data_IF_006576025005
#
_entry.id   IF_006576025005
#
_cell.length_a   1.000
_cell.length_b   1.000
_cell.length_c   1.000
_cell.angle_alpha   90.00
_cell.angle_beta   90.00
_cell.angle_gamma   90.00
#
_symmetry.space_group_name_H-M   'P 1'
#
loop_
_entity.id
_entity.type
_entity.pdbx_description
1 polymer ?
#
# COMPACT_ATOMS: atom_id res chain seq x y z
N UNK A 1 29.10 -7.88 12.99
CA UNK A 1 27.55 -8.08 14.09
C UNK A 1 27.09 -8.60 12.76
N UNK A 2 26.69 -10.36 13.25
CA UNK A 2 26.25 -11.23 12.42
C UNK A 2 24.80 -10.50 11.93
N UNK A 3 23.80 -11.01 10.90
CA UNK A 3 23.01 -10.50 10.57
C UNK A 3 21.65 -11.08 11.28
N UNK A 4 22.10 -12.54 11.86
CA UNK A 4 20.88 -12.59 13.02
C UNK A 4 20.87 -11.76 13.97
N UNK A 5 21.97 -11.03 14.30
CA UNK A 5 22.46 -10.38 15.51
C UNK A 5 21.05 -8.90 15.18
N UNK A 6 21.29 -8.36 14.18
CA UNK A 6 20.84 -7.43 13.88
C UNK A 6 19.15 -7.84 13.38
N UNK A 7 18.86 -8.81 13.14
CA UNK A 7 17.76 -9.05 13.02
C UNK A 7 16.48 -9.32 14.04
N UNK A 8 17.53 -9.20 15.26
CA UNK A 8 16.43 -9.26 16.64
C UNK A 8 15.73 -8.67 16.91
N UNK A 9 16.13 -7.30 17.00
CA UNK A 9 15.32 -6.24 17.43
C UNK A 9 13.73 -6.03 16.27
N UNK A 10 14.09 -5.72 15.50
CA UNK A 10 13.40 -6.01 14.16
C UNK A 10 12.26 -6.81 14.39
N UNK A 11 12.43 -8.33 14.55
CA UNK A 11 11.39 -9.13 14.82
C UNK A 11 10.91 -9.51 15.76
N UNK A 12 11.32 -8.54 17.33
CA UNK A 12 10.72 -8.78 18.07
C UNK A 12 10.06 -7.26 18.22
N UNK A 13 9.91 -6.38 17.57
CA UNK A 13 9.23 -5.23 17.13
C UNK A 13 8.03 -6.07 16.31
N UNK A 14 8.27 -6.68 15.42
CA UNK A 14 7.06 -6.72 14.65
C UNK A 14 6.27 -7.57 14.74
N UNK A 15 6.73 -8.69 15.55
CA UNK A 15 6.00 -9.81 16.38
C UNK A 15 5.31 -9.20 17.74
N UNK A 16 5.77 -8.13 18.44
CA UNK A 16 4.83 -7.17 19.38
C UNK A 16 4.26 -6.61 19.28
N UNK A 17 3.94 -5.88 17.86
CA UNK A 17 2.78 -5.04 16.92
C UNK A 17 2.02 -6.09 16.65
N UNK A 18 2.21 -6.97 16.04
CA UNK A 18 1.15 -8.22 15.35
C UNK A 18 0.35 -8.64 16.23
N UNK A 19 0.96 -9.02 17.62
CA UNK A 19 0.43 -9.27 18.56
C UNK A 19 -0.75 -8.59 19.36
N UNK A 20 -0.43 -7.35 19.24
CA UNK A 20 -1.22 -6.18 19.62
C UNK A 20 -2.45 -6.19 18.68
N UNK A 21 -2.04 -6.17 17.42
CA UNK A 21 -3.35 -6.46 16.63
C UNK A 21 -3.71 -7.41 16.78
N UNK A 22 -3.41 -8.52 16.77
CA UNK A 22 -4.25 -9.81 17.38
C UNK A 22 -5.27 -9.55 18.32
N UNK A 23 -5.37 -8.91 19.16
CA UNK A 23 -5.85 -8.81 20.32
C UNK A 23 -6.40 -7.61 19.92
N UNK A 24 -6.29 -7.02 19.89
CA UNK A 24 -7.37 -5.90 19.29
C UNK A 24 -8.34 -6.27 18.61
N UNK A 25 -8.22 -6.94 16.85
CA UNK A 25 -8.95 -8.28 16.21
C UNK A 25 -9.96 -8.53 17.49
N UNK A 26 -9.32 -9.55 18.32
CA UNK A 26 -10.53 -10.76 18.85
C UNK A 26 -11.41 -9.84 19.54
N UNK A 27 -10.80 -8.43 20.42
CA UNK A 27 -11.61 -7.84 21.24
C UNK A 27 -12.69 -7.26 20.71
N UNK A 28 -12.59 -6.93 19.45
CA UNK A 28 -13.54 -6.30 18.85
C UNK A 28 -14.57 -7.00 17.57
N UNK A 29 -13.92 -7.79 18.00
CA UNK A 29 -15.24 -8.73 16.87
C UNK A 29 -15.94 -8.71 15.60
N UNK A 30 -15.64 -8.83 14.37
CA UNK A 30 -15.82 -8.31 13.21
C UNK A 30 -15.48 -6.83 13.28
N UNK A 31 -14.98 -5.94 13.92
CA UNK A 31 -15.22 -4.58 13.76
C UNK A 31 -13.45 -3.94 13.28
N UNK A 32 -12.83 -5.12 13.20
CA UNK A 32 -11.46 -4.74 12.69
C UNK A 32 -10.97 -5.90 11.44
N UNK A 33 -10.04 -5.36 10.45
CA UNK A 33 -9.24 -6.43 10.06
C UNK A 33 -7.98 -5.84 10.40
N UNK A 34 -6.98 -6.57 10.17
CA UNK A 34 -5.42 -6.22 10.26
C UNK A 34 -4.51 -6.40 9.19
N UNK A 35 -3.93 -5.68 8.79
CA UNK A 35 -2.25 -5.96 8.14
C UNK A 35 -0.93 -6.34 9.19
N UNK A 36 -0.16 -7.25 9.18
CA UNK A 36 0.35 -7.27 9.79
C UNK A 36 1.83 -6.26 9.58
N UNK A 37 2.65 -6.35 10.26
CA UNK A 37 4.51 -6.15 10.24
C UNK A 37 5.17 -6.97 9.71
N UNK A 38 6.10 -6.60 8.78
CA UNK A 38 7.21 -7.62 8.40
C UNK A 38 8.63 -6.97 9.21
N UNK A 39 9.87 -7.99 9.71
CA UNK A 39 10.67 -7.25 10.25
C UNK A 39 11.85 -7.00 8.68
N UNK A 40 11.21 -6.61 7.43
CA UNK A 40 12.23 -6.31 6.67
C UNK A 40 13.68 -5.38 6.89
N UNK A 41 14.71 -5.49 6.29
CA UNK A 41 14.89 -6.22 5.23
C UNK A 41 15.64 -7.76 5.34
N UNK A 42 15.20 -8.24 7.17
CA UNK A 42 15.48 -9.57 6.93
C UNK A 42 14.84 -10.59 6.80
N UNK A 43 14.82 -11.30 5.68
CA UNK A 43 14.02 -11.94 4.85
C UNK A 43 13.58 -13.66 5.31
N UNK A 44 14.37 -14.40 6.71
CA UNK A 44 13.90 -15.93 7.02
C UNK A 44 12.81 -15.12 8.15
N UNK A 45 13.39 -14.09 8.42
CA UNK A 45 12.39 -13.50 9.63
C UNK A 45 10.96 -13.05 9.54
N UNK A 46 10.94 -12.48 7.83
CA UNK A 46 10.10 -12.05 7.48
C UNK A 46 9.33 -13.24 7.22
N UNK A 47 9.91 -14.27 6.78
CA UNK A 47 9.03 -15.80 6.37
C UNK A 47 8.40 -16.09 7.34
N UNK A 48 9.39 -16.75 8.37
CA UNK A 48 8.52 -17.12 9.36
C UNK A 48 7.53 -15.97 10.46
N UNK A 49 7.28 -14.69 10.11
CA UNK A 49 6.38 -14.17 10.61
C UNK A 49 4.92 -13.70 9.52
N UNK A 50 5.61 -13.99 8.52
CA UNK A 50 4.23 -14.38 7.42
C UNK A 50 3.18 -15.48 7.70
N UNK A 51 3.67 -16.54 8.08
CA UNK A 51 2.99 -17.93 8.44
C UNK A 51 2.04 -17.11 9.86
N UNK A 52 2.96 -16.74 10.58
CA UNK A 52 2.06 -16.64 11.63
C UNK A 52 1.01 -15.53 11.65
N UNK A 53 1.22 -14.75 10.91
CA UNK A 53 0.13 -13.65 10.58
C UNK A 53 -1.40 -13.64 9.94
N UNK A 54 -0.69 -14.85 9.00
CA UNK A 54 -2.00 -15.23 8.31
C UNK A 54 -2.61 -16.23 8.46
N UNK A 55 -1.47 -17.55 8.78
CA UNK A 55 -2.53 -18.75 9.21
C UNK A 55 -2.67 -18.83 10.75
N UNK A 56 -2.06 -17.89 11.82
CA UNK A 56 -2.63 -18.16 13.24
C UNK A 56 -3.01 -16.97 13.70
N UNK A 57 -3.52 -16.01 13.07
CA UNK A 57 -3.81 -14.76 13.46
C UNK A 57 -5.26 -14.41 12.25
N UNK A 58 -4.92 -14.74 11.27
CA UNK A 58 -6.12 -14.51 10.00
C UNK A 58 -5.86 -13.48 9.60
N UNK A 59 -4.87 -12.50 9.75
CA UNK A 59 -4.70 -10.75 9.04
C UNK A 59 -5.13 -10.86 7.12
N UNK A 60 -5.24 -9.97 6.79
CA UNK A 60 -5.48 -9.95 5.32
C UNK A 60 -4.83 -9.56 4.42
N UNK A 61 -3.25 -9.35 5.26
CA UNK A 61 -2.09 -9.56 4.94
C UNK A 61 -1.17 -8.64 5.49
N UNK A 62 0.18 -7.70 4.81
CA UNK A 62 0.65 -7.09 5.50
C UNK A 62 0.93 -5.77 4.93
N UNK A 63 1.18 -4.71 5.79
CA UNK A 63 1.68 -3.38 5.65
C UNK A 63 3.54 -3.11 5.20
N UNK A 64 3.55 -2.88 4.27
CA UNK A 64 5.13 -2.44 4.17
C UNK A 64 6.02 -1.07 3.47
N UNK A 65 6.84 -0.74 4.35
CA UNK A 65 7.03 0.80 3.76
C UNK A 65 7.50 0.83 2.50
N UNK A 66 7.14 1.93 1.90
CA UNK A 66 6.96 2.17 0.42
C UNK A 66 8.97 2.24 -0.11
N UNK A 67 9.21 2.60 1.33
CA UNK A 67 11.32 2.61 0.50
C UNK A 67 11.71 1.99 2.10
N UNK A 68 12.39 1.14 1.88
CA UNK A 68 13.20 0.49 3.50
C UNK A 68 14.08 1.24 3.84
N UNK A 69 14.42 1.46 5.05
CA UNK A 69 16.20 2.18 5.43
C UNK A 69 17.09 1.95 4.41
N UNK A 70 17.90 3.29 4.30
CA UNK A 70 18.92 3.56 3.21
C UNK A 70 18.52 3.11 1.70
N UNK A 71 16.86 3.34 1.40
CA UNK A 71 16.79 3.80 0.22
C UNK A 71 16.49 2.43 -0.73
N UNK A 72 16.31 1.16 -0.08
CA UNK A 72 16.29 -0.07 -0.69
C UNK A 72 14.79 -0.35 -0.98
N UNK A 73 14.55 -0.56 -2.24
CA UNK A 73 12.99 -0.73 -2.96
C UNK A 73 12.89 -2.19 -2.32
N UNK A 74 11.35 -2.13 -2.47
CA UNK A 74 10.63 -3.56 -2.15
C UNK A 74 11.41 -4.55 -3.52
N UNK A 75 11.34 -4.08 -4.61
CA UNK A 75 12.15 -4.70 -6.04
C UNK A 75 12.85 -5.51 -5.93
N UNK A 76 13.70 -5.07 -4.76
CA UNK A 76 14.93 -5.88 -5.13
C UNK A 76 15.28 -7.51 -5.12
N UNK A 77 15.46 -8.26 -5.51
CA UNK A 77 14.92 -9.37 -6.44
C UNK A 77 15.51 -9.98 -4.93
N UNK A 78 16.29 -10.14 -3.88
CA UNK A 78 16.50 -10.50 -2.32
C UNK A 78 15.68 -10.91 -1.50
N UNK A 79 13.67 -10.13 -2.10
CA UNK A 79 12.58 -9.80 -1.10
C UNK A 79 12.05 -11.21 -1.82
N UNK A 80 12.33 -11.87 -3.71
CA UNK A 80 11.80 -12.78 -3.96
C UNK A 80 11.21 -13.46 -2.94
N UNK A 81 11.75 -14.11 -1.99
CA UNK A 81 11.10 -15.78 -1.05
C UNK A 81 9.69 -15.04 -0.47
N UNK A 82 10.12 -13.45 0.04
CA UNK A 82 8.73 -12.70 0.49
C UNK A 82 7.82 -12.54 -0.32
N UNK A 83 7.85 -12.23 -1.32
CA UNK A 83 6.62 -12.20 -2.71
C UNK A 83 6.12 -13.40 -2.78
N UNK A 84 6.78 -14.84 -3.26
CA UNK A 84 6.48 -15.71 -3.53
C UNK A 84 5.24 -16.12 -2.16
N UNK A 85 5.84 -15.98 -0.79
CA UNK A 85 5.43 -16.23 0.25
C UNK A 85 3.97 -15.45 0.31
N UNK A 86 3.78 -14.37 0.02
CA UNK A 86 2.42 -13.12 0.43
C UNK A 86 1.60 -14.18 -1.24
N UNK A 87 2.17 -14.28 -2.13
CA UNK A 87 1.75 -14.66 -3.25
C UNK A 87 1.08 -16.22 -2.99
N UNK A 88 1.71 -17.33 -2.30
CA UNK A 88 0.87 -18.50 -1.95
C UNK A 88 -0.28 -18.34 -0.91
N UNK A 89 -0.39 -17.06 -0.42
CA UNK A 89 -1.17 -16.63 1.01
C UNK A 89 -2.14 -16.06 0.09
N UNK A 90 -2.24 -15.46 -0.71
CA UNK A 90 -2.98 -14.72 -2.06
C UNK A 90 -3.36 -13.20 -1.08
N UNK A 91 -2.13 -12.59 -0.65
CA UNK A 91 -2.11 -11.59 0.78
C UNK A 91 -2.25 -10.08 0.21
N UNK A 92 -3.07 -9.64 0.78
CA UNK A 92 -2.96 -8.09 0.43
C UNK A 92 -1.83 -7.43 1.03
N UNK A 93 -1.25 -6.59 0.14
CA UNK A 93 -0.04 -6.01 0.55
C UNK A 93 -0.33 -4.11 0.67
N UNK A 94 -0.64 -3.68 1.76
CA UNK A 94 -0.51 -2.71 1.96
C UNK A 94 0.80 -1.77 1.84
N UNK A 95 0.68 -0.92 1.06
CA UNK A 95 2.60 0.26 0.38
C UNK A 95 1.86 1.30 0.67
N UNK A 96 2.92 2.01 1.91
CA UNK A 96 2.41 3.38 2.63
C UNK A 96 3.79 4.03 2.91
N UNK A 97 4.18 5.17 2.21
CA UNK A 97 5.81 6.38 2.68
C UNK A 97 5.66 5.98 4.56
N UNK A 98 7.12 6.38 4.17
CA UNK A 98 7.32 6.10 5.90
C UNK A 98 7.83 7.23 5.87
N UNK A 99 8.08 8.86 5.53
CA UNK A 99 8.67 9.77 5.55
C UNK A 99 9.98 9.91 5.44
N UNK A 100 10.65 9.28 4.05
CA UNK A 100 12.15 9.06 3.81
C UNK A 100 12.24 10.28 3.08
N UNK A 101 11.13 11.10 2.95
CA UNK A 101 11.60 11.59 1.60
C UNK A 101 11.86 11.31 0.09
N UNK A 102 11.68 10.17 -0.26
CA UNK A 102 12.02 9.62 -1.33
C UNK A 102 13.20 9.41 -1.06
N UNK A 103 14.33 9.26 -0.18
CA UNK A 103 15.61 9.96 0.28
C UNK A 103 16.34 10.86 -0.81
N UNK A 104 15.73 12.13 -1.29
CA UNK A 104 15.91 13.42 -1.35
C UNK A 104 15.81 14.42 -0.17
N UNK A 105 17.26 14.51 -0.34
CA UNK A 105 17.93 15.42 0.72
C UNK A 105 17.17 16.93 0.59
N UNK A 106 16.67 17.26 -0.72
CA UNK A 106 15.78 18.30 -0.96
C UNK A 106 14.73 18.89 0.09
N UNK A 107 14.15 17.29 -0.25
CA UNK A 107 13.15 17.29 0.91
C UNK A 107 13.17 17.10 1.81
N UNK A 108 14.18 16.37 2.59
CA UNK A 108 14.24 16.20 4.37
C UNK A 108 15.09 17.18 4.98
N UNK A 109 15.77 18.34 4.23
CA UNK A 109 16.81 19.13 4.51
C UNK A 109 15.97 20.46 4.67
N UNK A 110 14.61 20.35 4.15
CA UNK A 110 13.84 21.39 4.13
C UNK A 110 12.27 21.12 4.74
N UNK A 111 12.48 19.75 4.90
CA UNK A 111 10.98 19.73 6.40
C UNK A 111 9.97 19.60 5.27
N UNK A 112 10.09 18.67 4.26
CA UNK A 112 9.15 18.94 3.09
C UNK A 112 9.13 17.22 3.01
N UNK A 113 9.27 16.36 3.93
CA UNK A 113 9.57 15.06 3.91
C UNK A 113 7.37 14.61 4.24
N UNK A 114 6.81 15.32 4.39
CA UNK A 114 5.40 14.73 5.12
C UNK A 114 4.21 16.11 3.74
N UNK A 115 5.13 16.67 3.33
CA UNK A 115 4.32 17.60 2.40
C UNK A 115 4.10 17.14 1.10
N UNK A 116 4.99 16.63 0.69
CA UNK A 116 5.29 16.07 -0.33
C UNK A 116 6.01 14.42 -0.77
N UNK A 117 6.84 14.72 0.30
CA UNK A 117 8.03 13.60 -0.29
C UNK A 117 7.20 12.11 0.72
N UNK A 118 5.93 12.27 1.14
CA UNK A 118 4.65 11.02 1.23
C UNK A 118 4.55 10.76 -0.01
N UNK A 119 4.16 11.55 -0.50
CA UNK A 119 2.64 10.47 -2.16
C UNK A 119 4.18 10.41 -3.20
N UNK A 120 5.19 11.37 -3.23
CA UNK A 120 6.34 10.87 -3.76
C UNK A 120 6.90 9.38 -3.86
N UNK A 121 7.02 8.89 -2.06
CA UNK A 121 7.55 7.30 -1.68
C UNK A 121 6.68 6.53 -2.39
N UNK A 122 5.33 6.75 -1.94
CA UNK A 122 3.91 5.67 -3.11
C UNK A 122 4.46 5.56 -4.05
N UNK A 123 4.95 6.72 -4.43
CA UNK A 123 4.99 6.60 -6.84
C UNK A 123 6.23 5.72 -6.94
N UNK A 124 7.02 6.20 -6.46
CA UNK A 124 8.34 6.15 -6.81
C UNK A 124 8.30 3.98 -6.05
N UNK A 125 8.04 3.57 -5.40
CA UNK A 125 7.64 2.24 -5.00
C UNK A 125 6.93 1.48 -5.73
N UNK A 126 5.78 1.93 -6.58
CA UNK A 126 4.95 1.33 -7.79
C UNK A 126 5.66 1.45 -8.68
N UNK A 127 6.62 2.25 -9.08
CA UNK A 127 7.29 2.37 -10.16
C UNK A 127 8.23 1.39 -10.29
N UNK A 128 9.13 1.38 -8.97
CA UNK A 128 9.68 -0.32 -8.83
C UNK A 128 9.16 -1.45 -8.90
N UNK A 129 7.86 -1.76 -8.68
CA UNK A 129 7.53 -3.28 -8.46
C UNK A 129 6.72 -3.08 -10.15
N UNK A 130 6.36 -2.29 -10.54
CA UNK A 130 6.30 -2.84 -12.12
C UNK A 130 7.43 -2.32 -12.73
N UNK A 131 8.27 -1.76 -13.13
CA UNK A 131 9.81 -2.24 -13.78
C UNK A 131 10.07 -3.51 -13.02
N UNK A 132 10.34 -4.10 -11.89
CA UNK A 132 10.47 -5.00 -11.51
C UNK A 132 9.62 -6.39 -12.19
N UNK A 133 8.69 -6.21 -12.18
CA UNK A 133 7.33 -7.31 -13.24
C UNK A 133 7.11 -8.12 -11.61
N UNK A 134 7.16 -7.11 -10.50
CA UNK A 134 6.28 -8.08 -9.04
C UNK A 134 5.48 -8.04 -9.13
N UNK A 135 3.68 -7.43 -10.10
CA UNK A 135 2.30 -7.93 -10.21
C UNK A 135 2.43 -8.85 -11.17
N UNK A 136 2.90 -9.22 -12.27
CA UNK A 136 3.11 -10.65 -13.03
C UNK A 136 3.67 -11.23 -12.93
N UNK A 137 4.51 -11.26 -11.98
CA UNK A 137 5.53 -12.70 -11.19
C UNK A 137 4.91 -13.47 -10.04
N UNK A 138 4.18 -12.06 -9.25
CA UNK A 138 3.29 -12.46 -8.16
C UNK A 138 1.65 -12.29 -8.47
N UNK A 139 0.91 -13.03 -8.97
CA UNK A 139 -0.66 -12.52 -9.53
C UNK A 139 -1.47 -12.40 -8.44
N UNK A 140 -1.71 -13.63 -7.49
CA UNK A 140 -2.17 -13.56 -6.42
C UNK A 140 -2.36 -12.50 -5.53
N UNK A 141 -0.73 -11.62 -5.21
CA UNK A 141 -0.87 -10.27 -4.46
C UNK A 141 -1.65 -9.85 -4.95
N UNK A 142 -2.16 -9.09 -4.23
CA UNK A 142 -3.30 -7.37 -4.05
C UNK A 142 -2.63 -6.62 -3.31
N UNK A 143 -2.16 -5.53 -4.24
CA UNK A 143 -1.48 -4.36 -4.04
C UNK A 143 -2.92 -3.15 -3.43
N UNK A 144 -2.72 -2.88 -2.33
CA UNK A 144 -3.20 -1.58 -1.56
C UNK A 144 -2.09 -0.73 -1.67
N UNK A 145 -2.22 0.61 -2.35
CA UNK A 145 -1.30 1.73 -2.34
C UNK A 145 -2.20 2.95 -1.72
N UNK A 146 -1.49 3.68 -0.82
CA UNK A 146 -1.98 4.58 0.05
C UNK A 146 -2.02 6.04 -0.84
N UNK A 147 -2.73 6.88 -0.51
CA UNK A 147 -3.15 8.26 -1.25
C UNK A 147 -3.16 8.47 -2.67
N UNK A 148 -3.85 8.01 -2.80
CA UNK A 148 -4.17 7.79 -4.27
C UNK A 148 -3.04 7.23 -5.58
N UNK A 149 -2.20 6.43 -5.03
CA UNK A 149 -0.72 6.54 -5.55
C UNK A 149 0.22 7.91 -5.41
N UNK A 150 0.06 8.91 -5.21
CA UNK A 150 0.55 9.89 -4.98
C UNK A 150 0.33 10.58 -6.28
N UNK A 151 1.17 11.27 -7.47
CA UNK A 151 1.02 11.53 -8.57
C UNK A 151 0.91 10.69 -9.94
N UNK A 152 0.84 9.53 -9.75
CA UNK A 152 1.01 8.47 -11.23
C UNK A 152 -0.17 8.98 -11.68
N UNK A 153 -1.56 8.97 -11.39
CA UNK A 153 -2.90 9.39 -11.70
C UNK A 153 -2.60 10.47 -12.91
N UNK A 154 -1.83 11.48 -12.36
CA UNK A 154 -1.49 12.89 -13.08
C UNK A 154 -0.27 12.45 -13.89
N UNK A 155 0.10 11.62 -13.74
CA UNK A 155 1.93 11.31 -15.05
C UNK A 155 0.96 10.23 -16.02
N UNK A 156 0.11 9.16 -15.94
CA UNK A 156 -0.72 8.60 -16.28
C UNK A 156 -0.16 8.30 -17.98
N UNK A 157 -0.36 9.52 -18.34
CA UNK A 157 -0.32 9.42 -20.45
C UNK A 157 1.43 9.82 -20.26
N UNK A 158 2.22 10.26 -19.39
CA UNK A 158 3.58 10.43 -19.60
C UNK A 158 4.45 8.68 -19.23
N UNK A 159 3.79 8.22 -18.70
CA UNK A 159 3.90 7.07 -18.13
C UNK A 159 3.69 5.99 -19.40
N UNK A 160 2.47 5.99 -20.37
CA UNK A 160 2.21 5.06 -21.13
C UNK A 160 3.61 5.42 -22.46
N UNK A 161 3.24 7.21 -22.40
CA UNK A 161 4.59 6.89 -23.29
C UNK A 161 5.65 6.71 -23.42
N UNK A 162 6.59 6.60 -22.46
CA UNK A 162 7.67 6.10 -22.21
C UNK A 162 7.69 4.66 -21.78
N UNK A 163 6.65 3.70 -21.83
CA UNK A 163 6.43 2.49 -21.65
C UNK A 163 6.70 2.01 -23.59
N UNK A 164 5.90 2.84 -24.43
CA UNK A 164 5.96 2.60 -26.02
C UNK A 164 7.19 3.30 -26.62
N UNK A 165 7.74 4.18 -26.13
CA UNK A 165 8.78 5.14 -26.87
C UNK A 165 9.91 4.16 -26.67
N UNK A 166 10.26 3.51 -25.25
CA UNK A 166 11.48 3.56 -24.51
C UNK A 166 11.65 2.35 -23.49
N UNK A 167 10.29 1.11 -23.80
CA UNK A 167 10.13 0.11 -23.32
C UNK A 167 10.77 0.13 -21.99
N UNK A 168 9.91 1.01 -21.06
CA UNK A 168 10.69 1.51 -19.87
C UNK A 168 10.12 0.45 -18.54
N UNK A 169 8.70 -0.41 -18.78
CA UNK A 169 8.17 -1.29 -18.36
C UNK A 169 7.73 -2.61 -19.28
N UNK A 170 7.79 -3.40 -18.63
CA UNK A 170 7.52 -4.84 -18.89
C UNK A 170 6.10 -4.62 -19.44
N UNK A 171 5.12 -4.33 -19.37
CA UNK A 171 3.84 -4.00 -19.57
C UNK A 171 2.92 -2.31 -19.34
N UNK A 172 2.22 -2.47 -19.96
CA UNK A 172 1.87 -0.98 -19.79
C UNK A 172 1.24 -0.41 -18.55
N UNK A 173 1.84 0.70 -17.83
CA UNK A 173 1.79 1.25 -16.26
C UNK A 173 0.41 1.21 -16.09
N UNK A 174 -0.28 1.97 -16.82
CA UNK A 174 -1.99 1.95 -17.07
C UNK A 174 -2.48 0.73 -16.40
N UNK A 175 -2.26 -0.14 -17.73
CA UNK A 175 -3.14 -1.67 -17.42
C UNK A 175 -2.50 -2.18 -15.87
N UNK A 176 -1.06 -2.09 -15.66
CA UNK A 176 -0.94 -2.87 -14.10
C UNK A 176 -1.34 -1.98 -13.23
N UNK A 177 -1.41 -0.65 -13.51
CA UNK A 177 -1.99 0.09 -12.03
C UNK A 177 -3.68 0.20 -11.70
N UNK A 178 -4.70 -0.30 -13.06
CA UNK A 178 -5.63 -0.66 -13.18
C UNK A 178 -6.32 -1.70 -12.20
N UNK A 179 -5.16 -2.95 -11.75
CA UNK A 179 -4.90 -4.08 -11.02
C UNK A 179 -4.78 -3.65 -10.11
N UNK A 180 -4.11 -2.33 -9.38
CA UNK A 180 -4.29 -2.23 -7.78
C UNK A 180 -5.25 -1.42 -7.28
N UNK A 181 -5.47 -1.46 -5.81
CA UNK A 181 -6.31 -0.91 -5.12
C UNK A 181 -5.51 0.41 -4.39
N UNK A 182 -6.44 1.48 -4.31
CA UNK A 182 -6.34 3.07 -4.18
C UNK A 182 -6.93 3.33 -2.38
N UNK A 183 -6.30 3.65 -1.92
CA UNK A 183 -6.80 4.74 -0.85
C UNK A 183 -6.93 6.12 -1.19
N UNK A 184 -8.05 6.87 -0.52
CA UNK A 184 -8.65 8.23 -1.07
C UNK A 184 -8.19 9.16 -0.13
N UNK A 185 -6.82 8.97 0.62
CA UNK A 185 -6.40 10.03 1.86
C UNK A 185 -5.81 10.70 0.92
N UNK A 186 -6.07 11.21 0.39
CA UNK A 186 -5.88 12.46 -0.04
C UNK A 186 -6.63 13.84 0.03
N UNK A 187 -7.72 13.83 0.34
CA UNK A 187 -8.81 14.65 0.88
C UNK A 187 -8.70 15.62 -0.09
N UNK A 188 -8.48 15.56 -1.55
CA UNK A 188 -9.23 16.57 -2.64
C UNK A 188 -9.61 16.18 -3.48
N UNK A 189 -10.78 16.76 -3.69
CA UNK A 189 -12.22 16.09 -4.26
C UNK A 189 -11.58 16.38 -6.30
N UNK A 190 -10.70 17.05 -6.73
CA UNK A 190 -10.31 17.19 -7.84
C UNK A 190 -9.13 16.07 -8.81
N UNK A 191 -8.26 15.41 -6.91
CA UNK A 191 -7.50 14.70 -7.27
C UNK A 191 -8.22 13.05 -7.56
N UNK A 192 -9.26 12.78 -6.57
CA UNK A 192 -10.30 11.87 -6.52
C UNK A 192 -10.65 11.68 -8.10
N UNK A 193 -11.60 12.65 -8.29
CA UNK A 193 -12.25 12.43 -9.57
C UNK A 193 -11.31 12.36 -11.15
N UNK A 194 -10.03 12.78 -11.03
CA UNK A 194 -8.79 12.83 -11.37
C UNK A 194 -8.34 11.29 -11.70
N UNK A 195 -8.12 10.40 -10.74
CA UNK A 195 -8.44 9.28 -10.26
C UNK A 195 -8.98 8.31 -10.90
N UNK A 196 -10.51 8.56 -10.62
CA UNK A 196 -11.09 8.20 -11.09
C UNK A 196 -11.33 7.88 -12.35
N UNK A 197 -11.50 9.41 -13.50
CA UNK A 197 -11.25 8.89 -14.58
C UNK A 197 -10.25 8.18 -15.50
N UNK A 198 -9.13 8.13 -14.44
CA UNK A 198 -7.96 7.21 -15.24
C UNK A 198 -7.71 6.14 -15.10
N UNK A 199 -8.02 5.50 -13.50
CA UNK A 199 -8.34 4.30 -13.03
C UNK A 199 -9.31 3.69 -13.04
N UNK A 200 -10.01 4.16 -13.17
CA UNK A 200 -11.44 3.49 -12.82
C UNK A 200 -11.88 3.75 -11.32
N UNK A 201 -13.00 3.40 -10.76
CA UNK A 201 -13.89 3.69 -9.44
C UNK A 201 -13.70 2.39 -8.86
N UNK A 202 -13.19 1.53 -9.42
CA UNK A 202 -13.80 0.02 -8.82
C UNK A 202 -12.76 -0.63 -7.61
N UNK A 203 -11.89 0.35 -7.80
CA UNK A 203 -10.73 -0.10 -7.00
C UNK A 203 -10.02 0.96 -5.90
N UNK A 204 -10.87 2.08 -5.77
CA UNK A 204 -10.55 3.25 -4.86
C UNK A 204 -11.49 2.85 -3.54
N UNK A 205 -10.85 2.93 -2.55
CA UNK A 205 -11.50 2.69 -1.17
C UNK A 205 -11.84 4.23 -0.33
N UNK A 206 -12.37 4.56 0.45
CA UNK A 206 -11.93 5.14 1.70
C UNK A 206 -10.93 5.34 2.41
N UNK A 207 -10.27 6.49 2.77
CA UNK A 207 -8.94 6.37 3.81
C UNK A 207 -8.78 7.62 4.62
N UNK A 208 -8.85 7.22 5.85
CA UNK A 208 -8.52 8.44 6.70
C UNK A 208 -7.29 8.81 6.88
N UNK A 209 -6.09 8.25 6.75
CA UNK A 209 -5.02 8.05 7.04
C UNK A 209 -4.67 8.39 8.85
N UNK A 210 -5.92 7.86 9.69
CA UNK A 210 -5.75 8.25 11.11
C UNK A 210 -4.44 7.23 11.71
N UNK A 211 -3.55 7.81 12.63
CA UNK A 211 -4.04 9.11 13.59
C UNK A 211 -3.78 9.95 13.01
N UNK A 212 -2.51 10.44 11.44
CA UNK A 212 -1.98 11.43 11.35
C UNK A 212 -3.38 12.50 11.00
N UNK A 213 -4.42 12.16 10.46
CA UNK A 213 -4.97 13.43 10.50
C UNK A 213 -6.68 12.98 11.52
N UNK A 214 -6.97 13.87 12.48
CA UNK A 214 -7.79 13.43 13.65
C UNK A 214 -8.93 14.61 13.45
N UNK A 215 -9.92 14.32 14.54
CA UNK A 215 -11.08 15.87 14.72
C UNK A 215 -11.76 15.49 13.56
N UNK A 216 -12.22 16.85 12.83
CA UNK A 216 -12.55 17.42 11.61
C UNK A 216 -11.96 16.71 10.44
N UNK A 217 -10.65 16.72 10.35
CA UNK A 217 -10.07 16.40 9.19
C UNK A 217 -9.96 14.93 9.13
N UNK A 218 -10.20 13.97 10.38
CA UNK A 218 -11.14 12.83 10.13
C UNK A 218 -12.22 12.56 9.32
N UNK A 219 -12.96 13.49 9.81
CA UNK A 219 -14.41 13.27 9.57
C UNK A 219 -14.45 13.83 7.71
N UNK A 220 -13.83 14.70 7.77
CA UNK A 220 -14.05 15.21 6.16
C UNK A 220 -13.10 14.00 5.18
N UNK A 221 -12.55 13.15 6.16
CA UNK A 221 -11.83 12.25 4.54
C UNK A 221 -12.95 11.48 4.21
N UNK A 222 -13.97 11.29 4.56
CA UNK A 222 -15.41 10.76 4.17
C UNK A 222 -16.18 11.97 3.26
N UNK A 223 -16.34 13.15 3.97
CA UNK A 223 -17.43 14.20 3.70
C UNK A 223 -17.06 14.87 2.17
N UNK A 224 -15.70 14.49 1.81
CA UNK A 224 -15.02 14.91 0.82
C UNK A 224 -15.61 13.65 -0.82
N UNK A 225 -15.18 13.19 -0.44
CA UNK A 225 -16.32 11.79 -1.07
C UNK A 225 -17.65 12.02 -1.06
N UNK A 226 -18.23 12.01 -0.31
CA UNK A 226 -19.74 12.01 -0.25
C UNK A 226 -20.20 13.25 -1.40
N UNK A 227 -19.66 14.38 -1.20
CA UNK A 227 -20.03 15.60 -1.81
C UNK A 227 -19.49 16.02 -3.05
N UNK A 228 -18.46 15.04 -3.83
CA UNK A 228 -17.59 14.93 -5.09
C UNK A 228 -18.53 14.98 -5.87
N UNK A 229 -17.97 15.08 -6.94
CA UNK A 229 -18.63 15.02 -7.86
C UNK A 229 -18.69 13.62 -9.18
N UNK A 230 -18.74 12.72 -8.61
CA UNK A 230 -18.94 10.98 -8.56
C UNK A 230 -20.39 11.04 -8.78
N UNK A 231 -20.60 9.79 -9.47
CA UNK A 231 -22.28 9.23 -9.63
C UNK A 231 -22.65 8.82 -8.60
N UNK A 232 -23.29 8.83 -8.21
CA UNK A 232 -23.77 8.09 -6.49
C UNK A 232 -23.33 6.45 -6.15
N UNK A 233 -23.20 5.88 -7.39
CA UNK A 233 -22.64 4.55 -7.35
C UNK A 233 -21.43 4.51 -7.41
N UNK A 234 -20.38 5.36 -7.99
CA UNK A 234 -19.45 5.45 -7.50
C UNK A 234 -18.87 5.83 -6.60
N UNK A 235 -19.67 6.60 -5.62
CA UNK A 235 -19.40 7.29 -4.19
C UNK A 235 -19.94 6.10 -3.31
N UNK A 236 -20.66 5.26 -3.60
CA UNK A 236 -21.15 4.14 -2.50
C UNK A 236 -19.86 2.95 -2.95
N UNK A 237 -19.45 2.91 -3.74
CA UNK A 237 -18.39 2.30 -4.38
C UNK A 237 -17.14 2.47 -3.69
N UNK A 238 -16.60 3.58 -3.50
CA UNK A 238 -15.38 4.41 -2.89
C UNK A 238 -15.42 4.10 -1.31
N UNK A 239 -17.07 4.28 -1.22
CA UNK A 239 -16.93 4.81 0.59
C UNK A 239 -17.03 3.17 1.35
N UNK A 240 -17.88 1.89 0.66
CA UNK A 240 -18.09 0.82 1.16
C UNK A 240 -17.63 -0.14 0.36
N UNK A 241 -18.17 -0.12 -1.25
CA UNK A 241 -18.45 -1.92 -2.01
C UNK A 241 -16.93 -2.00 -2.37
N UNK A 242 -15.79 -1.13 -2.41
CA UNK A 242 -14.97 -1.93 -3.06
C UNK A 242 -14.13 -2.23 -1.75
N UNK A 243 -13.88 -1.54 -0.61
CA UNK A 243 -13.64 -2.40 0.43
C UNK A 243 -13.95 -3.83 0.87
N UNK A 244 -15.27 -3.73 0.61
CA UNK A 244 -15.76 -5.23 1.00
C UNK A 244 -15.32 -6.22 0.02
N UNK A 245 -15.38 -5.66 -0.97
CA UNK A 245 -14.90 -6.72 -2.64
C UNK A 245 -13.34 -7.04 -2.55
N UNK A 246 -12.82 -6.12 -2.09
CA UNK A 246 -11.07 -6.37 -1.64
C UNK A 246 -11.42 -7.94 -0.31
N UNK A 247 -11.62 -7.15 0.43
CA UNK A 247 -11.38 -7.92 1.72
C UNK A 247 -12.30 -9.28 2.32
N UNK A 248 -13.10 -9.60 1.35
CA UNK A 248 -13.51 -10.68 1.42
C UNK A 248 -13.66 -11.66 0.54
N UNK A 249 -12.65 -11.31 -0.19
CA UNK A 249 -11.55 -12.59 -0.86
C UNK A 249 -10.98 -12.89 -0.25
N UNK A 250 -10.35 -12.96 1.40
CA UNK A 250 -9.52 -12.73 2.00
C UNK A 250 -10.46 -13.46 3.71
N UNK A 251 -11.47 -13.43 3.66
CA UNK A 251 -12.28 -13.98 4.69
C UNK A 251 -12.62 -14.98 4.34
N UNK A 252 -11.69 -16.24 4.88
CA UNK A 252 -12.74 -17.36 4.59
C UNK A 252 -14.01 -17.69 5.70
N UNK A 253 -15.09 -17.93 4.91
CA UNK A 253 -16.32 -18.51 5.87
C UNK A 253 -15.24 -19.44 6.32
#
# INVERSE_FOLDING_TARGET
MSERRRARPSLAAARWINDEYARLVRRHDGRFLAYGALPLPHVDASLTEIDRIVDEFGFVGVSLPALLPGGTSLADRRFDPVWAALDEHSAIVNLHATGSGAMSRLLVDHGLVWVNGAPVEDAICVLHLLKADIPRRFPRVRFHVAHLAGDLPFLAQRLEDNFEDWGAFPESPLTALRRMWFDAANFHEPSLAMTVETLGAQQIMAGSDHPYFQGEKYVRAFDYIRTSRLSPTEIDAVLTGNANDLYRVVTKD
#
